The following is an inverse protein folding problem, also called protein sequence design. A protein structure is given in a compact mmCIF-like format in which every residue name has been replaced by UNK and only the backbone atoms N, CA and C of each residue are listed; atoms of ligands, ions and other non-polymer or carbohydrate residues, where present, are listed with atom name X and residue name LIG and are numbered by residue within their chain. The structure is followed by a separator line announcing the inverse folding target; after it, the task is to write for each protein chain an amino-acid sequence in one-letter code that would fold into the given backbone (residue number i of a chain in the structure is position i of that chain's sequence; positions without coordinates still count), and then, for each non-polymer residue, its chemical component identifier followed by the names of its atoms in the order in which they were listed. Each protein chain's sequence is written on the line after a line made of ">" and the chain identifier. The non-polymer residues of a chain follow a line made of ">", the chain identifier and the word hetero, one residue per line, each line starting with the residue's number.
data_IF_429247161350
#
_entry.id   IF_429247161350
#
_cell.length_a   1.000
_cell.length_b   1.000
_cell.length_c   1.000
_cell.angle_alpha   90.00
_cell.angle_beta   90.00
_cell.angle_gamma   90.00
#
_symmetry.space_group_name_H-M   'P 1'
#
loop_
_entity.id
_entity.type
_entity.pdbx_description
1 polymer ?
#
# COMPACT_ATOMS: atom_id res chain seq x y z
N UNK A 1 -18.57 13.01 5.19
CA UNK A 1 -17.31 12.30 6.10
C UNK A 1 -16.59 11.83 4.40
N UNK A 2 -16.79 10.60 3.65
CA UNK A 2 -16.08 10.69 2.45
C UNK A 2 -15.60 11.92 1.74
N UNK A 3 -16.93 12.68 1.28
CA UNK A 3 -16.30 13.58 0.30
C UNK A 3 -15.60 14.95 1.22
N UNK A 4 -15.07 15.41 2.52
CA UNK A 4 -14.92 15.94 3.12
C UNK A 4 -13.25 15.74 3.70
N UNK A 5 -13.01 14.11 3.45
CA UNK A 5 -12.03 13.17 3.78
C UNK A 5 -11.36 13.38 2.68
N UNK A 6 -11.68 13.20 1.52
CA UNK A 6 -11.41 13.34 0.13
C UNK A 6 -10.83 14.45 -0.27
N UNK A 7 -11.54 15.21 0.12
CA UNK A 7 -11.83 17.12 -0.22
C UNK A 7 -10.31 17.74 0.61
N UNK A 8 -9.99 17.00 1.68
CA UNK A 8 -8.73 17.68 2.93
C UNK A 8 -7.60 16.71 2.40
N UNK A 9 -7.28 15.30 1.63
CA UNK A 9 -6.83 14.48 1.25
C UNK A 9 -5.98 14.84 0.24
N UNK A 10 -6.55 15.73 -0.71
CA UNK A 10 -6.51 15.71 -2.67
C UNK A 10 -5.79 17.10 -2.39
N UNK A 11 -5.74 17.81 -1.53
CA UNK A 11 -5.21 19.49 -1.94
C UNK A 11 -3.96 19.57 -2.18
N UNK A 12 -2.84 18.46 -1.72
CA UNK A 12 -1.15 18.11 -2.32
C UNK A 12 -0.82 17.08 -3.13
N UNK A 13 -1.50 16.80 -4.23
CA UNK A 13 -1.10 15.94 -5.50
C UNK A 13 -1.08 14.80 -4.80
N UNK A 14 -1.79 13.68 -4.50
CA UNK A 14 -1.43 12.71 -3.97
C UNK A 14 -2.54 11.89 -4.97
N UNK A 15 -4.00 11.91 -5.59
CA UNK A 15 -4.94 11.49 -6.73
C UNK A 15 -6.21 12.71 -6.62
N UNK A 16 -5.52 13.08 -8.08
CA UNK A 16 -7.13 14.18 -7.99
C UNK A 16 -8.11 13.70 -8.41
N UNK A 17 -8.93 13.89 -7.69
CA UNK A 17 -10.33 13.98 -8.12
C UNK A 17 -10.92 14.70 -8.95
N UNK A 18 -11.56 14.47 -9.94
CA UNK A 18 -12.04 14.79 -10.99
C UNK A 18 -13.61 15.63 -10.45
N UNK A 19 -14.37 14.44 -10.57
CA UNK A 19 -15.89 15.02 -10.32
C UNK A 19 -16.08 13.68 -8.99
N UNK A 20 -17.60 13.98 -8.33
CA UNK A 20 -17.97 12.76 -7.90
C UNK A 20 -19.47 12.90 -9.09
N UNK A 21 -20.08 11.42 -8.78
CA UNK A 21 -21.46 11.59 -9.30
C UNK A 21 -22.28 10.80 -8.28
N UNK A 22 -23.47 11.33 -7.76
CA UNK A 22 -24.58 10.73 -6.90
C UNK A 22 -26.11 10.52 -7.16
N UNK A 23 -26.38 9.86 -7.28
CA UNK A 23 -27.84 10.07 -7.14
C UNK A 23 -28.68 8.80 -6.11
N UNK A 24 -29.73 8.63 -5.81
CA UNK A 24 -30.33 7.60 -4.77
C UNK A 24 -30.01 6.31 -4.77
N UNK A 25 -29.26 5.87 -6.23
CA UNK A 25 -28.89 4.58 -5.84
C UNK A 25 -27.41 3.84 -6.12
N UNK A 26 -26.86 5.32 -7.05
CA UNK A 26 -25.67 5.38 -7.21
C UNK A 26 -24.86 6.21 -6.57
N UNK A 27 -23.52 5.98 -6.03
CA UNK A 27 -22.40 7.15 -5.81
C UNK A 27 -21.38 6.47 -6.10
N UNK A 28 -20.81 7.61 -6.92
CA UNK A 28 -19.18 7.07 -7.42
C UNK A 28 -18.06 8.30 -7.65
N UNK A 29 -16.79 8.66 -7.52
CA UNK A 29 -16.39 9.15 -7.56
C UNK A 29 -15.47 9.01 -9.14
N UNK A 30 -14.49 10.18 -9.61
CA UNK A 30 -14.40 10.15 -10.41
C UNK A 30 -12.61 10.39 -10.23
N UNK A 31 -12.17 9.83 -11.19
CA UNK A 31 -10.46 10.07 -10.50
C UNK A 31 -9.84 9.90 -11.93
N UNK A 32 -8.46 11.19 -12.09
CA UNK A 32 -7.67 10.36 -13.24
C UNK A 32 -6.89 9.06 -13.67
N UNK A 33 -7.12 8.64 -14.59
CA UNK A 33 -6.68 7.50 -15.30
C UNK A 33 -5.03 7.37 -15.32
N UNK A 34 -4.64 6.10 -14.68
CA UNK A 34 -3.45 6.18 -14.50
C UNK A 34 -2.53 5.01 -15.42
N UNK A 35 -2.26 5.04 -16.70
CA UNK A 35 -2.01 4.64 -17.64
C UNK A 35 -1.02 2.88 -17.15
N UNK A 36 -0.21 3.51 -16.32
CA UNK A 36 0.71 2.32 -15.93
C UNK A 36 0.36 1.57 -15.04
N UNK A 37 -0.83 0.90 -14.55
CA UNK A 37 -1.76 0.52 -13.80
C UNK A 37 -1.08 0.31 -12.61
N UNK A 38 -1.41 -0.71 -11.53
CA UNK A 38 -0.57 -0.71 -10.16
C UNK A 38 0.49 -1.46 -10.42
N UNK A 39 1.44 -1.33 -9.28
CA UNK A 39 2.34 -1.66 -8.73
C UNK A 39 2.52 -3.36 -8.90
N UNK A 40 1.07 -4.11 -8.09
CA UNK A 40 1.40 -5.18 -8.43
C UNK A 40 1.47 -6.12 -10.14
N UNK A 41 1.38 -5.14 -11.20
CA UNK A 41 1.82 -5.16 -12.47
C UNK A 41 3.06 -5.62 -12.72
N UNK A 42 3.47 -4.86 -12.22
CA UNK A 42 5.66 -5.04 -12.46
C UNK A 42 5.87 -6.17 -11.12
N UNK A 43 5.21 -6.21 -10.21
CA UNK A 43 5.37 -7.58 -9.43
C UNK A 43 5.36 -8.83 -9.69
N UNK A 44 3.91 -9.22 -10.55
CA UNK A 44 3.33 -10.19 -11.00
C UNK A 44 3.79 -10.78 -12.30
N UNK A 45 4.04 -9.87 -13.39
CA UNK A 45 4.07 -10.03 -14.97
C UNK A 45 5.68 -9.95 -15.24
N UNK A 46 6.27 -11.52 -15.39
CA UNK A 46 7.68 -10.96 -16.05
C UNK A 46 8.21 -10.30 -17.27
N UNK A 47 7.23 -9.68 -18.10
CA UNK A 47 7.55 -8.86 -18.57
C UNK A 47 7.68 -7.17 -18.45
N UNK A 48 7.24 -6.80 -17.14
CA UNK A 48 7.29 -5.43 -16.37
C UNK A 48 8.48 -5.56 -15.39
N UNK A 49 9.04 -4.39 -14.92
CA UNK A 49 9.82 -4.97 -13.97
C UNK A 49 9.93 -2.89 -13.90
N UNK A 50 10.07 -2.34 -12.50
CA UNK A 50 10.41 -1.70 -11.68
C UNK A 50 12.21 -1.88 -11.47
N UNK A 51 12.59 -0.99 -11.84
CA UNK A 51 14.33 -0.60 -11.02
C UNK A 51 14.23 -0.18 -9.71
N UNK A 52 15.17 -0.49 -8.95
CA UNK A 52 15.97 0.10 -7.27
C UNK A 52 15.27 1.04 -6.89
N UNK A 53 16.12 2.16 -8.03
CA UNK A 53 15.52 3.66 -7.93
C UNK A 53 13.55 3.87 -7.42
N UNK A 54 12.89 3.21 -8.63
CA UNK A 54 11.85 3.65 -8.72
C UNK A 54 10.58 2.82 -7.80
N UNK A 55 11.17 1.62 -7.52
CA UNK A 55 11.09 1.10 -5.82
C UNK A 55 11.29 1.60 -4.75
N UNK A 56 12.00 2.04 -4.74
CA UNK A 56 12.49 3.20 -3.14
C UNK A 56 11.42 4.34 -3.28
N UNK A 57 11.39 5.19 -4.61
CA UNK A 57 10.68 6.33 -4.98
C UNK A 57 9.12 5.93 -4.83
N UNK A 58 8.49 5.01 -5.10
CA UNK A 58 7.57 4.25 -4.51
C UNK A 58 7.33 4.40 -3.06
N UNK A 59 8.54 3.11 -2.49
CA UNK A 59 7.99 3.43 -0.78
C UNK A 59 7.97 4.40 -0.25
N UNK A 60 8.60 5.58 -0.61
CA UNK A 60 9.20 6.52 0.16
C UNK A 60 7.90 7.49 0.33
N UNK A 61 7.20 7.69 -1.56
CA UNK A 61 5.84 8.57 -1.46
C UNK A 61 4.73 7.78 -1.14
N UNK A 62 4.80 6.58 -0.52
CA UNK A 62 3.75 5.79 0.15
C UNK A 62 3.60 5.93 1.93
N UNK A 63 5.12 5.97 2.49
CA UNK A 63 5.18 6.42 3.50
C UNK A 63 5.08 8.01 3.59
N UNK A 64 5.38 9.13 3.07
CA UNK A 64 5.46 10.40 2.84
C UNK A 64 3.65 10.58 2.98
N UNK A 65 2.77 9.85 2.04
CA UNK A 65 1.15 9.48 2.37
C UNK A 65 1.02 9.45 3.08
N UNK A 66 1.64 8.18 3.88
CA UNK A 66 0.44 7.98 5.36
C UNK A 66 0.83 8.57 6.31
N UNK A 67 2.26 9.39 6.71
CA UNK A 67 2.86 10.28 7.10
C UNK A 67 1.66 11.17 7.56
N UNK A 68 1.01 11.81 6.30
CA UNK A 68 -0.02 12.85 5.96
C UNK A 68 -1.37 12.55 6.90
N UNK A 69 -1.86 10.99 6.62
CA UNK A 69 -3.06 10.35 6.75
C UNK A 69 -2.69 10.67 8.41
N UNK A 70 -1.88 10.02 8.92
CA UNK A 70 -1.89 9.90 10.35
C UNK A 70 -1.97 10.94 11.19
N UNK A 71 -0.62 12.04 10.76
CA UNK A 71 -0.78 13.11 11.56
C UNK A 71 -0.78 14.58 10.89
N UNK A 72 -1.14 14.57 9.80
CA UNK A 72 -0.93 15.83 8.76
C UNK A 72 -2.76 15.97 9.00
N UNK A 73 -3.87 15.36 9.28
CA UNK A 73 -5.35 15.58 9.44
C UNK A 73 -5.62 15.87 10.66
N UNK A 74 -6.55 16.84 10.76
CA UNK A 74 -7.35 16.86 12.00
C UNK A 74 -7.44 15.41 12.99
N UNK A 75 -8.13 14.63 11.79
CA UNK A 75 -8.30 13.38 12.77
C UNK A 75 -7.71 12.68 11.90
N UNK A 76 -6.69 11.50 12.47
CA UNK A 76 -5.80 10.42 11.93
C UNK A 76 -7.37 9.61 10.94
N UNK A 77 -6.49 9.36 9.61
CA UNK A 77 -6.83 8.57 9.17
C UNK A 77 -6.26 7.29 8.22
N UNK A 78 -7.07 6.20 8.37
CA UNK A 78 -6.30 4.74 8.50
C UNK A 78 -6.56 3.99 6.90
N UNK A 79 -5.72 3.82 6.15
CA UNK A 79 -5.83 2.88 5.39
C UNK A 79 -5.74 1.80 5.51
N UNK A 80 -7.14 0.94 5.30
CA UNK A 80 -7.29 -0.47 6.03
C UNK A 80 -6.64 -1.56 4.98
N UNK A 81 -6.43 -1.05 3.74
CA UNK A 81 -6.62 -2.24 2.53
C UNK A 81 -4.89 -1.70 1.78
N UNK A 82 -4.00 -1.22 2.71
CA UNK A 82 -2.47 -0.90 1.97
C UNK A 82 -1.93 -1.95 1.69
N UNK A 83 -1.60 -2.22 -0.24
CA UNK A 83 -0.41 -3.11 -0.85
C UNK A 83 -0.51 -2.96 -2.42
N UNK A 84 0.58 -3.96 -2.63
CA UNK A 84 0.81 -2.95 -4.03
C UNK A 84 -0.27 -2.94 -4.94
N UNK A 85 -1.07 -3.92 -5.41
CA UNK A 85 -2.53 -3.61 -6.53
C UNK A 85 -3.04 -2.06 -6.13
N UNK A 86 -2.98 -1.44 -5.09
CA UNK A 86 -3.47 -0.42 -4.54
C UNK A 86 -2.63 0.68 -4.74
N UNK A 87 -1.27 0.72 -5.16
CA UNK A 87 -0.60 1.61 -5.58
C UNK A 87 -0.92 2.00 -7.04
N UNK A 88 -1.11 3.17 -7.71
CA UNK A 88 -1.25 3.03 -9.13
C UNK A 88 0.13 4.14 -9.43
N UNK A 89 -0.05 4.10 -11.24
CA UNK A 89 1.56 4.36 -11.62
C UNK A 89 0.70 5.03 -12.68
N UNK A 90 1.16 6.76 -12.59
CA UNK A 90 0.85 7.78 -13.94
C UNK A 90 1.65 7.35 -15.10
N UNK A 91 1.55 8.40 -16.22
CA UNK A 91 2.58 7.81 -17.50
C UNK A 91 4.41 8.38 -16.81
N UNK A 92 4.41 8.53 -16.19
CA UNK A 92 5.77 9.07 -15.11
C UNK A 92 6.40 8.32 -14.45
N UNK A 93 5.53 7.34 -14.22
CA UNK A 93 5.51 5.51 -12.82
C UNK A 93 5.76 6.55 -11.51
N UNK A 94 4.88 7.95 -11.87
CA UNK A 94 4.51 8.77 -10.66
C UNK A 94 3.48 7.57 -9.67
N UNK A 95 3.45 7.71 -8.43
CA UNK A 95 2.59 6.67 -7.58
C UNK A 95 1.44 7.55 -7.13
N UNK A 96 0.24 7.27 -6.69
CA UNK A 96 -0.75 7.27 -6.01
C UNK A 96 -1.51 6.03 -5.62
N UNK A 97 -1.84 6.51 -4.16
CA UNK A 97 -2.41 5.45 -3.11
C UNK A 97 -4.10 5.29 -4.11
N UNK A 98 -4.70 4.54 -4.15
CA UNK A 98 -6.38 4.13 -4.30
C UNK A 98 -7.08 3.72 -3.30
N UNK A 99 -7.77 2.89 -3.42
CA UNK A 99 -8.92 2.11 -3.12
C UNK A 99 -9.57 2.63 -1.42
N UNK A 100 -9.60 4.13 -1.68
CA UNK A 100 -10.07 5.38 -0.39
C UNK A 100 -11.44 4.49 -0.09
N UNK A 101 -11.99 4.38 -0.65
CA UNK A 101 -13.81 3.44 -0.14
C UNK A 101 -13.61 2.60 1.59
N UNK A 102 -11.59 2.07 1.42
CA UNK A 102 -11.75 1.61 2.95
C UNK A 102 -10.87 2.45 3.76
N UNK A 103 -10.96 3.74 3.49
CA UNK A 103 -9.98 4.83 4.61
C UNK A 103 -11.51 4.37 5.64
N UNK A 104 -11.02 4.90 6.82
CA UNK A 104 -11.31 4.54 8.52
C UNK A 104 -10.77 6.24 9.38
N UNK A 105 -11.66 7.39 9.96
CA UNK A 105 -11.44 8.35 10.89
C UNK A 105 -11.35 7.44 12.09
N UNK A 106 -10.07 7.99 12.77
CA UNK A 106 -9.99 7.57 14.29
C UNK A 106 -10.44 8.57 14.72
N UNK A 107 -11.30 8.37 15.81
CA UNK A 107 -11.55 9.61 17.07
C UNK A 107 -10.95 10.08 17.52
N UNK A 108 -10.65 11.17 18.37
CA UNK A 108 -10.03 11.87 18.54
C UNK A 108 -9.32 11.48 19.72
N UNK A 109 -10.23 10.64 20.59
CA UNK A 109 -10.32 9.86 21.99
C UNK A 109 -9.26 8.69 22.34
N UNK A 110 -9.42 7.64 21.08
CA UNK A 110 -8.67 6.46 21.09
C UNK A 110 -8.17 6.15 19.54
N UNK A 111 -6.86 6.08 19.93
CA UNK A 111 -5.71 5.39 18.79
C UNK A 111 -5.99 4.60 18.54
N UNK A 112 -7.11 3.83 18.55
CA UNK A 112 -7.38 2.14 17.48
C UNK A 112 -9.38 2.37 17.97
N UNK A 113 -9.96 1.79 16.64
CA UNK A 113 -11.28 1.39 16.52
C UNK A 113 -11.44 -0.16 16.29
N UNK A 114 -12.45 -0.60 16.38
CA UNK A 114 -12.79 -2.42 16.14
C UNK A 114 -13.80 -1.83 15.02
N UNK A 115 -13.17 -2.91 13.98
CA UNK A 115 -14.00 -2.72 12.39
C UNK A 115 -14.70 -4.34 11.87
N UNK A 116 -15.79 -4.93 11.18
CA UNK A 116 -15.90 -6.41 10.87
C UNK A 116 -14.78 -5.81 9.18
N UNK A 117 -14.53 -4.84 9.09
CA UNK A 117 -14.28 -4.65 7.46
C UNK A 117 -12.65 -6.02 6.90
N UNK A 118 -12.72 -6.89 6.01
CA UNK A 118 -11.70 -7.46 5.92
C UNK A 118 -10.86 -6.37 5.02
N UNK A 119 -9.52 -6.95 5.82
CA UNK A 119 -8.32 -6.68 4.74
C UNK A 119 -7.45 -7.31 3.88
N UNK A 120 -6.86 -7.06 2.83
CA UNK A 120 -6.13 -8.25 2.42
C UNK A 120 -5.39 -9.61 3.10
N UNK A 121 -5.97 -10.20 3.16
CA UNK A 121 -4.89 -11.33 3.48
C UNK A 121 -3.50 -11.66 3.22
N UNK A 122 -2.53 -12.08 4.02
CA UNK A 122 -1.14 -11.74 3.79
C UNK A 122 -0.84 -10.21 4.62
N UNK A 123 -1.61 -9.08 4.22
CA UNK A 123 -0.87 -7.51 4.67
C UNK A 123 -1.77 -7.09 5.85
N UNK A 124 -2.45 -8.03 6.57
CA UNK A 124 -3.30 -7.72 7.81
C UNK A 124 -2.47 -8.11 9.08
N UNK A 125 -2.04 -6.70 9.80
CA UNK A 125 -1.19 -6.74 11.60
C UNK A 125 -2.56 -8.43 11.72
N UNK A 126 -1.56 -9.21 12.85
CA UNK A 126 -2.42 -10.27 13.67
C UNK A 126 -3.22 -9.39 14.25
N UNK A 127 -3.24 -8.42 15.11
CA UNK A 127 -4.65 -7.82 15.89
C UNK A 127 -5.70 -7.53 15.26
N UNK A 128 -5.70 -7.00 13.99
CA UNK A 128 -6.42 -6.66 12.80
C UNK A 128 -7.24 -7.80 12.20
N UNK A 129 -6.42 -9.11 12.26
CA UNK A 129 -7.02 -10.34 11.58
C UNK A 129 -7.76 -11.22 13.03
N UNK A 130 -7.59 -11.03 13.96
CA UNK A 130 -7.96 -11.36 15.26
C UNK A 130 -9.41 -10.77 15.52
N UNK A 131 -8.88 -9.57 16.40
CA UNK A 131 -9.92 -9.10 16.91
C UNK A 131 -10.60 -8.14 16.11
N UNK A 132 -10.54 -7.31 14.83
CA UNK A 132 -11.06 -6.67 14.26
C UNK A 132 -10.37 -4.91 14.43
N UNK A 133 -9.27 -5.27 15.39
CA UNK A 133 -8.48 -3.83 15.81
C UNK A 133 -7.75 -3.43 14.92
N UNK A 134 -7.93 -1.72 14.39
CA UNK A 134 -7.46 -1.39 13.72
C UNK A 134 -6.43 -0.42 14.34
N UNK A 135 -5.58 0.17 13.85
CA UNK A 135 -4.76 1.24 14.65
C UNK A 135 -3.67 1.84 13.38
N UNK A 136 -2.84 2.73 13.71
CA UNK A 136 -2.14 3.54 12.68
C UNK A 136 -0.58 2.29 12.42
N UNK A 137 -0.58 1.26 13.88
CA UNK A 137 0.39 0.57 13.83
C UNK A 137 -0.29 -0.96 12.47
N UNK A 138 -1.07 -0.93 12.15
CA UNK A 138 -1.66 -1.84 11.86
C UNK A 138 -0.75 -1.52 10.08
N UNK A 139 -1.21 -0.45 9.87
CA UNK A 139 -0.85 0.39 8.28
C UNK A 139 0.38 0.13 8.42
N UNK A 140 1.31 0.56 9.31
CA UNK A 140 2.75 0.36 9.10
C UNK A 140 3.39 -1.10 9.34
N UNK A 141 2.60 -2.19 9.87
CA UNK A 141 2.65 -3.91 9.19
C UNK A 141 2.28 -4.14 7.50
N UNK A 142 1.35 -3.55 7.73
CA UNK A 142 0.89 -3.55 6.01
C UNK A 142 1.87 -2.95 4.93
N UNK A 143 2.52 -1.87 5.71
CA UNK A 143 3.50 -1.25 4.47
C UNK A 143 5.06 -2.01 4.77
N UNK A 144 5.42 -2.68 5.99
CA UNK A 144 6.40 -3.52 5.96
C UNK A 144 5.96 -4.44 5.19
N UNK A 145 4.93 -5.53 5.16
CA UNK A 145 4.61 -6.45 4.04
C UNK A 145 4.90 -6.34 2.67
N UNK A 146 4.69 -4.65 2.18
CA UNK A 146 4.96 -4.37 1.15
C UNK A 146 5.92 -4.10 0.76
N UNK A 147 6.78 -3.56 1.51
CA UNK A 147 8.43 -3.41 1.53
C UNK A 147 9.17 -4.43 1.22
N UNK A 148 8.52 -5.62 1.97
CA UNK A 148 8.98 -6.95 1.43
C UNK A 148 9.01 -7.53 0.33
N UNK A 149 7.25 -7.71 -0.70
CA UNK A 149 7.35 -7.59 -1.44
C UNK A 149 7.53 -7.55 -2.59
N UNK A 150 7.99 -6.08 -2.27
CA UNK A 150 8.48 -4.46 -3.23
C UNK A 150 10.19 -5.67 -3.87
N UNK A 151 11.02 -5.96 -2.48
CA UNK A 151 12.20 -6.38 -2.74
C UNK A 151 12.28 -7.61 -2.87
N UNK A 152 11.66 -8.82 -2.52
CA UNK A 152 11.56 -9.94 -2.97
C UNK A 152 10.84 -10.22 -4.30
N UNK A 153 10.37 -9.03 -4.71
CA UNK A 153 9.26 -10.30 -5.90
C UNK A 153 8.38 -11.32 -5.18
N UNK A 154 8.05 -11.56 -3.82
CA UNK A 154 7.54 -12.82 -3.53
C UNK A 154 6.17 -12.42 -2.84
N UNK A 155 4.94 -12.82 -3.36
CA UNK A 155 3.54 -12.69 -2.63
C UNK A 155 3.78 -13.13 -1.37
N UNK A 156 2.60 -12.49 -0.53
CA UNK A 156 2.69 -13.08 1.20
C UNK A 156 1.98 -14.10 0.97
N UNK A 157 0.74 -14.63 0.07
CA UNK A 157 0.15 -15.49 0.18
C UNK A 157 0.78 -17.04 -0.75
N UNK A 158 2.04 -17.26 -1.06
CA UNK A 158 2.90 -18.13 -2.33
C UNK A 158 3.57 -18.64 -1.50
N UNK A 159 3.30 -18.83 0.24
CA UNK A 159 3.96 -19.61 0.90
C UNK A 159 2.82 -20.77 1.64
N UNK A 160 3.31 -22.05 1.40
CA UNK A 160 3.13 -23.30 1.64
C UNK A 160 2.77 -23.46 3.22
N UNK A 161 1.99 -23.76 4.19
CA UNK A 161 2.07 -24.30 5.10
C UNK A 161 1.47 -22.82 6.33
N UNK A 162 2.48 -22.94 7.74
CA UNK A 162 2.68 -21.75 8.34
C UNK A 162 3.47 -20.53 8.27
N UNK A 163 4.09 -20.94 7.38
CA UNK A 163 5.19 -20.43 6.31
C UNK A 163 4.37 -18.98 5.88
N UNK A 164 5.23 -17.34 6.33
CA UNK A 164 4.59 -16.72 5.68
C UNK A 164 5.78 -15.68 5.51
N UNK A 165 5.60 -14.55 4.27
CA UNK A 165 6.55 -13.63 3.81
C UNK A 165 7.87 -13.26 4.79
N UNK A 166 7.07 -12.70 5.96
CA UNK A 166 7.97 -11.91 6.85
C UNK A 166 8.98 -13.52 7.77
N UNK A 167 8.18 -14.42 7.91
CA UNK A 167 9.16 -15.36 8.65
C UNK A 167 10.48 -15.88 7.43
N UNK A 168 9.84 -15.98 6.53
CA UNK A 168 10.91 -16.24 5.13
C UNK A 168 12.21 -15.23 4.93
N UNK A 169 11.59 -14.14 5.03
CA UNK A 169 12.86 -13.57 5.46
C UNK A 169 13.39 -13.21 6.38
N UNK A 170 12.73 -13.23 7.30
CA UNK A 170 13.77 -13.34 8.85
C UNK A 170 14.62 -14.39 8.53
N UNK A 171 14.34 -15.25 8.23
CA UNK A 171 15.16 -16.78 8.10
C UNK A 171 16.29 -16.60 7.23
N UNK A 172 15.93 -16.27 5.74
CA UNK A 172 17.26 -15.84 5.21
C UNK A 172 18.28 -14.85 5.86
N UNK A 173 17.96 -13.43 6.61
CA UNK A 173 18.67 -12.18 6.57
C UNK A 173 19.68 -13.14 7.61
N UNK A 174 20.97 -12.28 8.04
CA UNK A 174 21.71 -11.61 6.85
C UNK A 174 22.08 -12.46 5.62
N UNK A 175 22.62 -13.95 5.98
CA UNK A 175 23.16 -14.59 5.16
C UNK A 175 22.84 -15.01 3.48
N UNK A 176 21.37 -15.15 3.38
CA UNK A 176 20.98 -15.34 2.21
C UNK A 176 20.45 -14.04 1.69
N UNK A 177 20.99 -12.97 1.59
CA UNK A 177 19.98 -11.86 1.06
C UNK A 177 20.10 -11.84 -0.45
N UNK A 178 21.25 -12.28 -1.17
CA UNK A 178 21.01 -12.51 -2.62
C UNK A 178 20.07 -13.64 -2.92
N UNK A 179 19.57 -14.63 -2.39
CA UNK A 179 18.71 -15.67 -2.97
C UNK A 179 17.35 -15.21 -2.71
N UNK A 180 17.24 -13.99 -1.83
CA UNK A 180 16.24 -13.64 -1.67
C UNK A 180 15.00 -12.39 -2.56
N UNK A 181 16.39 -11.61 -2.83
CA UNK A 181 16.28 -10.39 -3.25
C UNK A 181 15.62 -10.39 -4.43
N UNK A 182 15.03 -9.86 -5.55
CA UNK A 182 14.63 -9.65 -6.57
C UNK A 182 15.75 -9.94 -7.48
N UNK A 183 16.03 -10.13 -8.42
CA UNK A 183 17.55 -10.37 -9.60
C UNK A 183 17.32 -9.74 -10.38
N UNK A 184 15.70 -9.16 -10.88
CA UNK A 184 16.34 -7.81 -11.56
C UNK A 184 16.40 -6.45 -10.82
N UNK A 185 16.92 -6.42 -9.37
CA UNK A 185 17.35 -5.70 -8.64
C UNK A 185 18.80 -5.70 -8.88
N UNK A 186 19.80 -6.78 -8.91
CA UNK A 186 21.18 -7.10 -9.22
C UNK A 186 21.87 -6.41 -10.95
N UNK A 187 21.18 -6.57 -11.74
CA UNK A 187 21.26 -6.32 -13.07
C UNK A 187 21.39 -4.73 -13.47
N UNK A 188 21.02 -4.33 -12.40
CA UNK A 188 20.70 -2.98 -13.46
C UNK A 188 22.42 -2.40 -12.17
N UNK A 189 23.29 -2.56 -12.19
CA UNK A 189 24.64 -1.80 -11.12
C UNK A 189 26.13 -2.54 -12.18
N UNK A 190 25.21 -3.03 -13.48
CA UNK A 190 26.60 -3.20 -14.53
C UNK A 190 26.39 -2.54 -15.54
N UNK A 191 26.48 -1.31 -15.44
CA UNK A 191 26.77 -0.23 -16.77
C UNK A 191 28.12 0.62 -15.84
N UNK A 192 29.06 0.32 -16.01
CA UNK A 192 30.34 1.58 -15.84
C UNK A 192 30.73 2.33 -16.99
#
# INVERSE_FOLDING_TARGET
>A
MECEVLRSLFHRNHVKVITNCSNHDFKALVFEYMPNGSVVKYLDLHNYFLDTRQRLRIMIYVVCVLEYLHHGCSLPIIHCDLKPSNILLNVDIGSHISNIGILKLLGADKGNFYTKTLATLGYIAPEYGLDGLVSRKCVVYSYGIMLLEMFSRRKPNEFEGDLRLKQWVSYSLPYAVIDIVDANLLSATVKA
#
